data_IF_983055457124
#
_entry.id   IF_983055457124
#
_cell.length_a   1.000
_cell.length_b   1.000
_cell.length_c   1.000
_cell.angle_alpha   90.00
_cell.angle_beta   90.00
_cell.angle_gamma   90.00
#
_symmetry.space_group_name_H-M   'P 1'
#
loop_
_entity.id
_entity.type
_entity.pdbx_description
1 polymer ?
#
# COMPACT_ATOMS: atom_id res chain seq x y z
N UNK A 1 17.96 -20.87 52.62
CA UNK A 1 17.84 -21.78 51.34
C UNK A 1 16.44 -21.92 51.04
N UNK A 2 16.20 -20.68 50.13
CA UNK A 2 14.36 -20.82 49.39
C UNK A 2 14.42 -21.43 48.19
N UNK A 3 14.06 -22.88 48.24
CA UNK A 3 13.67 -23.54 47.13
C UNK A 3 11.98 -23.34 46.45
N UNK A 4 12.70 -22.82 45.19
CA UNK A 4 11.57 -22.39 44.52
C UNK A 4 10.83 -23.69 43.79
N UNK A 5 9.85 -23.42 43.41
CA UNK A 5 8.97 -24.93 42.86
C UNK A 5 8.98 -24.66 41.34
N UNK A 6 8.93 -25.60 40.89
CA UNK A 6 8.46 -25.40 39.17
C UNK A 6 7.39 -25.60 39.08
N UNK A 7 7.07 -25.05 37.85
CA UNK A 7 5.65 -24.81 37.50
C UNK A 7 5.54 -26.10 36.21
N UNK A 8 4.35 -26.64 36.48
CA UNK A 8 4.30 -28.06 35.59
C UNK A 8 3.43 -27.47 34.25
N UNK A 9 3.66 -28.04 32.85
CA UNK A 9 2.73 -27.52 31.67
C UNK A 9 1.72 -27.94 31.61
N UNK A 10 0.34 -27.05 31.60
CA UNK A 10 -1.11 -27.05 31.90
C UNK A 10 -1.24 -26.86 30.30
N UNK A 11 -1.83 -27.80 29.52
CA UNK A 11 -1.96 -28.00 28.17
C UNK A 11 -3.62 -26.73 28.25
N UNK A 12 -3.50 -25.42 27.76
CA UNK A 12 -4.45 -24.60 27.45
C UNK A 12 -5.17 -25.18 25.78
N UNK A 13 -6.29 -25.88 26.15
CA UNK A 13 -7.34 -26.22 25.22
C UNK A 13 -7.94 -24.71 25.19
N UNK A 14 -7.98 -23.98 24.39
CA UNK A 14 -8.98 -22.97 23.73
C UNK A 14 -9.67 -23.27 23.02
N UNK A 15 -11.08 -23.25 23.76
CA UNK A 15 -12.54 -23.40 23.10
C UNK A 15 -12.70 -22.23 22.06
N UNK A 16 -13.17 -22.81 21.04
CA UNK A 16 -13.64 -21.66 19.74
C UNK A 16 -15.33 -21.67 20.23
N UNK A 17 -15.24 -20.27 20.62
CA UNK A 17 -16.79 -19.97 20.53
C UNK A 17 -16.97 -19.86 19.00
N UNK A 18 -18.19 -20.32 18.86
CA UNK A 18 -18.81 -20.05 17.75
C UNK A 18 -20.27 -18.92 17.84
N UNK A 19 -19.72 -17.73 17.47
CA UNK A 19 -20.77 -16.99 17.23
C UNK A 19 -21.48 -17.18 15.98
N UNK A 20 -22.96 -17.45 16.00
CA UNK A 20 -24.20 -17.42 14.96
C UNK A 20 -24.16 -16.43 14.47
N UNK A 21 -23.56 -15.82 13.92
CA UNK A 21 -24.00 -14.35 13.13
C UNK A 21 -25.45 -14.69 11.87
N UNK A 22 -26.51 -13.93 12.09
CA UNK A 22 -27.51 -14.04 11.46
C UNK A 22 -27.30 -13.59 9.89
N UNK A 23 -28.08 -14.75 9.17
CA UNK A 23 -28.22 -15.19 7.42
C UNK A 23 -28.96 -14.25 6.87
N UNK A 24 -28.45 -13.45 6.14
CA UNK A 24 -29.17 -12.15 5.57
C UNK A 24 -29.32 -13.16 3.67
N UNK A 25 -29.99 -13.33 3.07
CA UNK A 25 -30.20 -13.79 2.13
C UNK A 25 -29.07 -13.30 1.35
N UNK A 26 -27.82 -14.24 0.76
CA UNK A 26 -26.99 -13.41 -0.74
C UNK A 26 -27.32 -13.07 -1.59
N UNK A 27 -28.10 -12.34 -2.58
CA UNK A 27 -28.58 -12.17 -3.55
C UNK A 27 -27.35 -12.44 -4.66
N UNK A 28 -27.72 -13.58 -5.38
CA UNK A 28 -27.04 -14.61 -6.36
C UNK A 28 -26.19 -13.14 -7.23
N UNK A 29 -24.92 -12.74 -6.55
CA UNK A 29 -24.32 -12.27 -7.61
C UNK A 29 -23.49 -13.23 -8.21
N UNK A 30 -23.45 -13.22 -9.83
CA UNK A 30 -22.87 -14.42 -10.56
C UNK A 30 -21.41 -13.94 -10.37
N UNK A 31 -20.61 -15.36 -10.07
CA UNK A 31 -18.98 -15.33 -9.74
C UNK A 31 -18.27 -14.49 -10.91
N UNK A 32 -17.84 -13.67 -10.16
CA UNK A 32 -16.50 -13.44 -11.02
C UNK A 32 -15.87 -14.03 -11.75
N UNK A 33 -15.60 -14.10 -13.13
CA UNK A 33 -14.50 -15.56 -13.52
C UNK A 33 -13.06 -15.06 -12.37
N UNK A 34 -12.47 -16.61 -12.55
CA UNK A 34 -11.33 -16.90 -11.89
C UNK A 34 -9.98 -15.36 -12.32
N UNK A 35 -10.18 -14.75 -11.67
CA UNK A 35 -8.65 -13.76 -12.26
C UNK A 35 -7.20 -14.81 -11.87
N UNK A 36 -6.93 -15.79 -13.16
CA UNK A 36 -5.49 -15.81 -13.05
C UNK A 36 -4.90 -15.32 -13.04
N UNK A 37 -3.29 -15.07 -12.27
CA UNK A 37 -2.44 -14.16 -12.23
C UNK A 37 -1.76 -14.59 -13.79
N UNK A 38 -2.10 -13.78 -14.57
CA UNK A 38 -1.23 -13.52 -15.31
C UNK A 38 0.07 -13.12 -14.95
N UNK A 39 1.22 -13.98 -15.07
CA UNK A 39 2.79 -13.71 -15.04
C UNK A 39 2.49 -13.05 -16.52
N UNK A 40 2.56 -11.24 -17.10
CA UNK A 40 2.66 -11.01 -18.12
C UNK A 40 3.84 -10.23 -17.78
N UNK A 41 4.91 -10.85 -18.90
CA UNK A 41 5.79 -10.01 -18.68
C UNK A 41 6.03 -8.89 -19.68
N UNK A 42 6.28 -7.91 -19.24
CA UNK A 42 5.46 -6.35 -19.74
C UNK A 42 4.67 -5.94 -19.38
N UNK A 43 4.36 -5.47 -18.21
CA UNK A 43 2.90 -4.75 -18.15
C UNK A 43 3.57 -3.46 -18.49
N UNK A 44 3.27 -2.98 -19.42
CA UNK A 44 3.62 -2.00 -20.02
C UNK A 44 2.56 -0.89 -19.69
N UNK A 45 2.44 -0.20 -18.67
CA UNK A 45 1.53 0.91 -18.01
C UNK A 45 0.90 1.70 -19.27
N UNK A 46 0.05 1.17 -20.36
CA UNK A 46 -0.89 1.77 -20.88
C UNK A 46 -0.89 3.20 -20.29
N UNK A 47 -0.48 4.59 -21.19
CA UNK A 47 -0.47 5.16 -19.74
C UNK A 47 -2.11 5.85 -20.04
N UNK A 48 -2.47 5.96 -18.81
CA UNK A 48 -3.98 6.85 -18.00
C UNK A 48 -4.82 7.38 -19.36
N UNK A 49 -3.69 7.99 -19.96
CA UNK A 49 -4.42 8.71 -21.22
C UNK A 49 -3.74 8.90 -22.22
N UNK A 50 -4.58 8.86 -23.57
CA UNK A 50 -3.84 8.56 -25.29
C UNK A 50 -3.09 9.96 -25.07
N UNK A 51 -1.69 9.50 -25.53
CA UNK A 51 -1.12 11.05 -26.03
C UNK A 51 -1.13 11.38 -27.03
N UNK A 52 -1.99 10.81 -28.16
CA UNK A 52 -2.59 11.46 -29.62
C UNK A 52 -3.93 12.38 -29.01
N UNK A 53 -4.34 12.19 -27.86
CA UNK A 53 -6.18 12.85 -27.59
C UNK A 53 -5.31 14.18 -27.01
N UNK A 54 -3.73 14.75 -26.48
CA UNK A 54 -3.53 15.51 -25.91
C UNK A 54 -2.74 16.78 -26.37
N UNK A 55 -3.03 17.88 -25.46
CA UNK A 55 -2.59 19.06 -26.64
C UNK A 55 -1.63 19.62 -25.00
N UNK A 56 -0.50 19.38 -25.22
CA UNK A 56 0.01 20.21 -24.23
C UNK A 56 0.03 21.76 -24.30
N UNK A 57 -0.17 22.52 -23.23
CA UNK A 57 -0.22 24.00 -23.61
C UNK A 57 1.15 24.54 -22.85
N UNK A 58 1.55 24.05 -21.79
CA UNK A 58 2.39 24.83 -21.13
C UNK A 58 3.83 23.51 -20.39
N UNK A 59 4.47 23.21 -20.40
CA UNK A 59 5.45 22.92 -19.59
C UNK A 59 6.83 24.00 -19.13
N UNK A 60 7.43 23.33 -17.69
CA UNK A 60 8.39 23.89 -17.24
C UNK A 60 9.14 22.73 -16.56
N UNK A 61 10.35 22.37 -16.62
CA UNK A 61 11.04 21.64 -15.78
C UNK A 61 12.10 22.39 -14.76
N UNK A 62 12.34 22.14 -13.74
CA UNK A 62 13.28 22.84 -13.09
C UNK A 62 14.10 22.28 -11.80
N UNK A 63 15.40 22.22 -11.69
CA UNK A 63 16.11 21.27 -10.89
C UNK A 63 15.19 22.00 -9.53
N UNK A 64 15.33 20.77 -8.09
CA UNK A 64 14.81 20.89 -6.88
C UNK A 64 16.06 20.27 -5.87
N UNK A 65 16.68 19.69 -6.28
CA UNK A 65 18.58 19.23 -5.70
C UNK A 65 18.98 18.16 -6.43
N UNK A 66 20.03 18.19 -6.08
CA UNK A 66 21.41 17.10 -6.98
C UNK A 66 20.00 15.73 -7.42
N UNK A 67 20.38 15.55 -8.76
CA UNK A 67 19.36 13.99 -9.19
C UNK A 67 18.01 14.67 -9.32
N UNK A 68 17.47 15.30 -8.15
CA UNK A 68 16.36 15.31 -8.62
C UNK A 68 15.38 17.14 -9.29
N UNK A 69 14.64 16.56 -10.24
CA UNK A 69 13.99 17.58 -11.01
C UNK A 69 12.42 17.65 -10.73
N UNK A 70 11.79 18.55 -10.93
CA UNK A 70 10.27 19.01 -10.92
C UNK A 70 9.78 19.36 -12.78
N UNK A 71 8.70 18.40 -13.26
CA UNK A 71 8.47 19.17 -14.29
C UNK A 71 6.81 19.63 -14.08
N UNK A 72 6.40 20.70 -14.25
CA UNK A 72 5.21 21.00 -13.72
C UNK A 72 4.43 21.18 -15.13
N UNK A 73 3.42 20.59 -15.80
CA UNK A 73 2.51 20.51 -16.97
C UNK A 73 1.56 20.81 -16.92
N UNK A 74 0.83 21.59 -18.24
CA UNK A 74 -0.77 21.75 -18.34
C UNK A 74 -1.00 21.27 -19.84
N UNK A 75 -2.42 20.66 -19.50
CA UNK A 75 -2.26 20.26 -21.10
C UNK A 75 -3.83 19.64 -20.62
N UNK A 76 -4.81 19.84 -22.11
CA UNK A 76 -5.96 19.63 -22.27
C UNK A 76 -6.51 18.29 -22.94
N UNK A 77 -6.76 17.31 -22.70
CA UNK A 77 -7.87 16.11 -23.19
C UNK A 77 -8.33 15.90 -24.21
N UNK A 78 -8.73 16.15 -25.51
CA UNK A 78 -9.82 16.06 -26.59
C UNK A 78 -10.58 14.76 -26.13
N UNK A 79 -12.06 15.45 -26.18
CA UNK A 79 -13.23 13.92 -25.93
C UNK A 79 -14.21 14.31 -25.21
N UNK A 80 -14.86 13.52 -25.04
CA UNK A 80 -16.84 13.68 -24.32
C UNK A 80 -16.30 13.66 -23.20
N UNK A 81 -14.77 12.81 -22.48
CA UNK A 81 -14.31 12.98 -20.79
C UNK A 81 -13.81 13.42 -20.85
N UNK A 82 -12.80 14.39 -21.62
CA UNK A 82 -11.66 15.27 -21.62
C UNK A 82 -11.91 16.59 -21.28
N UNK A 83 -10.62 17.04 -20.26
CA UNK A 83 -10.79 18.29 -20.12
C UNK A 83 -9.12 18.76 -19.62
N UNK A 84 -9.05 19.92 -18.85
CA UNK A 84 -7.96 20.46 -18.26
C UNK A 84 -7.21 19.55 -17.61
N UNK A 85 -6.19 19.52 -17.45
CA UNK A 85 -5.17 18.80 -16.40
C UNK A 85 -3.63 19.84 -16.36
N UNK A 86 -3.76 19.65 -14.75
CA UNK A 86 -2.33 20.77 -14.39
C UNK A 86 -1.97 19.37 -13.26
N UNK A 87 -0.41 19.00 -13.95
CA UNK A 87 0.37 17.63 -13.36
C UNK A 87 1.69 18.31 -12.73
N UNK A 88 2.22 17.95 -11.97
CA UNK A 88 3.80 17.60 -11.26
C UNK A 88 4.55 16.82 -11.34
N UNK A 89 5.18 16.64 -11.87
CA UNK A 89 6.12 15.12 -11.76
C UNK A 89 7.22 15.33 -11.68
N UNK A 90 8.20 14.47 -10.39
CA UNK A 90 9.31 14.68 -9.86
C UNK A 90 10.12 13.50 -10.42
N UNK A 91 11.22 13.48 -10.84
CA UNK A 91 12.23 12.79 -11.67
C UNK A 91 13.36 12.29 -10.49
N UNK A 92 13.79 11.31 -10.03
CA UNK A 92 14.95 11.22 -8.79
C UNK A 92 16.02 10.26 -9.56
N UNK A 93 17.23 10.38 -9.61
CA UNK A 93 18.25 10.02 -10.19
C UNK A 93 18.70 9.19 -8.52
N UNK A 94 18.31 8.21 -8.94
CA UNK A 94 19.39 7.38 -7.54
C UNK A 94 20.63 6.99 -7.82
N UNK A 95 20.97 7.04 -8.69
CA UNK A 95 22.60 6.86 -9.21
C UNK A 95 23.58 8.29 -8.55
N UNK A 96 22.59 9.03 -8.48
CA UNK A 96 23.42 10.56 -8.08
C UNK A 96 23.08 10.89 -6.41
N UNK A 97 23.11 9.70 -5.41
CA UNK A 97 23.31 9.49 -4.49
C UNK A 97 21.59 9.96 -3.80
N UNK A 98 20.91 10.40 -4.21
CA UNK A 98 19.57 10.50 -3.82
C UNK A 98 18.57 9.58 -3.30
N UNK A 99 18.05 9.32 -2.28
CA UNK A 99 17.14 8.56 -1.50
C UNK A 99 15.73 8.37 -1.31
N UNK A 100 15.42 7.03 -1.76
CA UNK A 100 13.81 6.88 -0.93
C UNK A 100 13.25 6.49 -0.12
N UNK A 101 12.42 7.15 0.48
CA UNK A 101 12.20 6.57 1.83
C UNK A 101 10.64 6.75 2.40
N UNK A 102 10.45 5.81 3.15
CA UNK A 102 8.85 5.47 3.89
C UNK A 102 8.75 6.59 4.66
N UNK A 103 7.77 7.72 4.69
CA UNK A 103 7.31 8.59 5.64
C UNK A 103 6.42 7.99 6.24
N UNK A 104 5.90 8.28 7.85
CA UNK A 104 4.82 7.58 8.42
C UNK A 104 4.97 8.31 9.89
N UNK A 105 3.66 8.41 10.49
CA UNK A 105 3.66 8.90 11.97
C UNK A 105 4.24 8.54 13.03
N UNK A 106 4.80 7.28 12.37
CA UNK A 106 5.20 6.29 14.29
C UNK A 106 4.69 5.23 14.12
N UNK A 107 3.11 5.82 13.92
CA UNK A 107 2.37 4.92 14.49
C UNK A 107 1.11 4.52 13.23
N UNK A 108 0.86 3.12 13.07
CA UNK A 108 0.21 2.63 11.84
C UNK A 108 -1.35 3.58 11.59
N UNK A 109 -1.90 3.73 12.14
CA UNK A 109 -3.16 3.97 12.96
C UNK A 109 -3.17 5.80 12.82
N UNK A 110 -2.29 6.41 12.89
CA UNK A 110 -2.29 7.71 13.46
C UNK A 110 -2.11 8.63 11.82
N UNK A 111 -3.01 10.01 11.61
CA UNK A 111 -2.84 11.00 10.57
C UNK A 111 -1.83 11.78 10.34
N UNK A 112 -1.29 11.96 9.95
CA UNK A 112 -0.13 13.46 9.74
C UNK A 112 -0.18 14.43 8.24
N UNK A 113 -0.32 15.29 8.25
CA UNK A 113 0.14 16.36 6.89
C UNK A 113 1.32 15.32 6.54
N UNK A 114 1.34 15.06 5.49
CA UNK A 114 2.19 15.07 4.16
C UNK A 114 3.73 15.48 4.61
N UNK A 115 3.23 17.22 4.71
CA UNK A 115 3.89 18.60 4.97
C UNK A 115 4.71 18.26 6.40
N UNK A 116 4.22 17.86 7.19
CA UNK A 116 4.74 17.63 8.27
C UNK A 116 5.88 16.63 8.71
N UNK A 117 5.21 15.55 8.06
CA UNK A 117 6.40 14.44 8.13
C UNK A 117 7.47 14.69 7.47
N UNK A 118 7.18 14.71 6.15
CA UNK A 118 8.54 15.79 4.87
C UNK A 118 9.17 16.71 5.90
N UNK A 119 8.72 18.11 6.54
CA UNK A 119 9.54 18.70 7.16
C UNK A 119 10.57 17.83 8.39
N UNK A 120 10.16 16.90 9.15
CA UNK A 120 10.29 16.20 10.23
C UNK A 120 11.07 15.34 9.21
N UNK A 121 11.46 14.87 8.54
CA UNK A 121 12.91 14.20 7.90
C UNK A 121 13.33 14.72 7.44
N UNK A 122 13.29 16.23 6.84
CA UNK A 122 13.97 17.14 5.86
C UNK A 122 13.95 16.63 4.60
N UNK A 123 13.02 16.23 4.46
CA UNK A 123 12.66 15.32 3.21
C UNK A 123 12.88 16.59 1.89
N UNK A 124 13.46 16.29 0.69
CA UNK A 124 13.69 17.83 -0.30
C UNK A 124 12.19 17.72 -0.93
N UNK A 125 11.80 16.07 -1.29
CA UNK A 125 10.06 16.49 -1.84
C UNK A 125 9.67 14.84 -1.13
N UNK A 126 8.22 15.08 -1.51
CA UNK A 126 7.36 13.56 -0.41
C UNK A 126 6.00 13.79 -1.66
N UNK A 127 5.46 12.84 -1.55
CA UNK A 127 4.18 12.50 -2.20
C UNK A 127 3.26 11.32 -1.52
N UNK A 128 1.93 11.98 -1.62
CA UNK A 128 1.21 10.67 -0.94
C UNK A 128 1.02 9.21 -1.54
N UNK A 129 1.95 8.07 -0.73
CA UNK A 129 1.78 6.68 -1.48
C UNK A 129 0.56 5.86 -1.31
N UNK A 130 -0.06 5.38 -0.53
CA UNK A 130 -1.14 4.22 -0.31
C UNK A 130 -2.56 5.15 0.11
N UNK A 131 -3.00 3.73 -0.50
CA UNK A 131 -4.59 3.99 -0.13
C UNK A 131 -4.70 3.93 1.54
N UNK A 132 -5.62 4.45 2.08
CA UNK A 132 -5.74 4.57 3.54
C UNK A 132 -7.05 4.43 3.77
N UNK A 133 -7.42 4.07 5.48
CA UNK A 133 -9.18 3.93 5.53
C UNK A 133 -9.05 5.02 6.14
N UNK A 134 -9.73 6.23 5.42
CA UNK A 134 -9.64 7.36 6.23
C UNK A 134 -10.79 8.47 6.99
N UNK A 135 -12.17 7.36 6.67
CA UNK A 135 -12.97 7.63 7.74
C UNK A 135 -13.29 6.10 8.99
N UNK A 136 -12.23 5.46 9.35
CA UNK A 136 -12.05 4.80 10.38
C UNK A 136 -10.95 4.14 11.48
N UNK A 137 -10.23 4.19 10.35
CA UNK A 137 -9.08 3.68 11.05
C UNK A 137 -7.47 4.75 10.97
N UNK A 138 -7.22 5.49 10.25
CA UNK A 138 -6.63 6.17 8.78
C UNK A 138 -5.74 5.46 8.44
N UNK A 139 -5.32 3.76 8.77
CA UNK A 139 -4.62 2.87 8.68
C UNK A 139 -4.31 2.97 6.79
N UNK A 140 -2.98 2.67 6.64
CA UNK A 140 -2.29 2.74 5.59
C UNK A 140 -2.92 1.02 4.62
N UNK A 141 -3.50 0.75 3.33
CA UNK A 141 -3.77 -0.42 2.99
C UNK A 141 -2.50 -1.06 2.07
N UNK A 142 -2.35 -2.36 2.28
CA UNK A 142 -0.89 -2.87 2.16
C UNK A 142 0.18 -2.99 2.70
N UNK A 143 1.70 -3.00 2.06
CA UNK A 143 2.70 -3.98 2.60
C UNK A 143 3.28 -1.92 3.57
N UNK A 144 4.00 -1.91 4.39
CA UNK A 144 5.12 -0.96 4.90
C UNK A 144 6.21 -1.52 5.23
N UNK A 145 7.34 -0.71 4.82
CA UNK A 145 8.85 -1.67 5.04
C UNK A 145 10.06 -0.01 4.91
N UNK A 146 10.48 0.08 6.40
CA UNK A 146 11.29 0.57 6.53
C UNK A 146 12.69 0.23 7.33
N UNK A 147 14.06 0.58 6.73
CA UNK A 147 15.00 -0.38 6.95
C UNK A 147 15.27 -1.29 7.36
N UNK A 148 14.10 -2.11 6.04
CA UNK A 148 13.94 -3.17 6.15
C UNK A 148 13.14 -4.21 7.76
N UNK A 149 12.51 -3.34 8.18
CA UNK A 149 11.50 -3.64 8.93
C UNK A 149 10.40 -3.56 8.70
N UNK A 150 9.17 -4.66 8.85
CA UNK A 150 7.74 -4.38 8.77
C UNK A 150 7.20 -3.46 9.93
N UNK A 151 6.77 -2.46 8.70
CA UNK A 151 6.13 -1.38 9.59
C UNK A 151 4.35 -1.75 9.54
N UNK A 152 4.14 -2.11 8.38
CA UNK A 152 2.65 -2.71 8.20
C UNK A 152 2.70 -4.15 7.28
N UNK A 153 1.41 -5.21 7.77
CA UNK A 153 1.47 -6.33 6.86
C UNK A 153 0.60 -6.23 5.71
N UNK A 154 0.79 -6.98 5.05
CA UNK A 154 -0.29 -6.76 3.91
C UNK A 154 -1.59 -7.63 4.24
N UNK A 155 -2.57 -6.99 3.91
CA UNK A 155 -3.64 -7.52 4.12
C UNK A 155 -4.60 -8.27 2.88
N UNK A 156 -4.38 -10.30 3.40
CA UNK A 156 -4.87 -10.96 2.45
C UNK A 156 -5.75 -11.41 2.63
N UNK A 157 -7.16 -11.67 0.90
CA UNK A 157 -8.17 -12.25 1.13
C UNK A 157 -7.54 -13.77 0.91
N UNK A 158 -8.24 -14.92 2.03
CA UNK A 158 -8.39 -16.46 1.56
C UNK A 158 -9.80 -16.31 1.04
N UNK A 159 -9.80 -17.32 0.18
CA UNK A 159 -10.97 -18.19 0.09
C UNK A 159 -10.92 -19.31 -0.03
N UNK A 160 -11.85 -20.45 0.56
CA UNK A 160 -11.83 -21.80 0.67
C UNK A 160 -13.08 -22.47 0.56
N UNK A 161 -13.28 -22.65 -1.07
CA UNK A 161 -14.10 -23.87 -1.48
C UNK A 161 -14.75 -24.99 -1.44
N UNK A 162 -15.44 -25.37 -0.33
CA UNK A 162 -15.66 -26.81 -0.11
C UNK A 162 -17.03 -27.15 -0.57
N UNK A 163 -17.50 -28.39 -1.48
CA UNK A 163 -18.23 -28.63 -1.92
C UNK A 163 -18.84 -27.51 -2.74
N UNK A 164 -18.81 -27.05 -3.57
CA UNK A 164 -19.34 -25.66 -4.34
C UNK A 164 -19.44 -24.46 -3.38
N UNK A 165 -19.47 -24.53 -2.09
CA UNK A 165 -19.82 -23.81 -1.53
C UNK A 165 -18.76 -22.62 -1.18
N UNK A 166 -18.03 -21.20 -1.57
CA UNK A 166 -17.28 -20.40 -1.19
C UNK A 166 -16.87 -19.62 0.09
N UNK A 167 -16.15 -19.12 1.32
CA UNK A 167 -16.23 -18.75 1.80
C UNK A 167 -15.07 -17.93 1.95
N UNK A 168 -15.20 -16.79 2.18
CA UNK A 168 -13.69 -15.28 1.53
C UNK A 168 -13.95 -14.87 3.13
N UNK A 169 -12.51 -14.76 3.86
CA UNK A 169 -12.04 -14.04 5.20
C UNK A 169 -10.77 -13.31 4.76
N UNK A 170 -10.74 -12.11 5.30
CA UNK A 170 -9.21 -11.18 5.73
C UNK A 170 -8.86 -11.85 6.44
N UNK A 171 -7.10 -12.01 6.17
CA UNK A 171 -6.42 -12.35 7.21
C UNK A 171 -5.18 -11.84 7.58
N UNK A 172 -4.61 -11.08 8.37
CA UNK A 172 -3.13 -10.17 8.16
C UNK A 172 -1.95 -11.22 8.42
N UNK A 173 -1.29 -10.98 7.71
CA UNK A 173 -0.23 -11.59 7.40
C UNK A 173 1.16 -11.29 8.34
N UNK A 174 1.93 -11.88 8.90
CA UNK A 174 3.21 -11.25 9.65
C UNK A 174 4.16 -12.28 9.00
N UNK A 175 5.44 -10.82 8.70
CA UNK A 175 6.41 -11.64 8.00
C UNK A 175 7.52 -12.48 8.97
N UNK A 176 7.88 -13.68 8.57
CA UNK A 176 9.05 -14.04 9.52
C UNK A 176 10.36 -13.41 9.76
N UNK A 177 10.66 -12.68 11.09
CA UNK A 177 11.92 -12.00 11.32
C UNK A 177 13.22 -12.92 10.82
N UNK A 178 13.31 -12.30 10.12
CA UNK A 178 15.43 -13.38 9.50
C UNK A 178 15.95 -12.63 10.18
N UNK A 179 16.80 -13.47 10.91
CA UNK A 179 18.30 -12.90 11.46
C UNK A 179 18.90 -12.01 9.98
N UNK A 180 19.52 -10.80 10.21
CA UNK A 180 20.31 -10.19 9.37
C UNK A 180 21.88 -10.93 9.77
N UNK A 181 21.52 -11.29 7.84
CA UNK A 181 23.07 -11.85 7.70
C UNK A 181 23.89 -10.63 8.25
N UNK A 182 25.26 -10.77 8.77
CA UNK A 182 26.49 -10.35 9.60
C UNK A 182 27.05 -10.10 8.54
N UNK A 183 27.38 -9.35 7.91
CA UNK A 183 28.56 -8.73 7.11
C UNK A 183 29.76 -8.45 7.69
#
# INVERSE_FOLDING_TARGET
>A
MPVFPRPRPAALAGALVFALASTAPAAHAEPPPPTTAVDLPGVAVAPAVDPARRIETARSTRPVAPGVSLSSFDWYELGGAGGWIRGDALTVDLTAGTKVDYLYPGHVAAAEPLSAQANRTRAVAAVNGDFFDINNSNAPRGVGVQDGRTVKSPEVTIAVTVNGVTQRTEVTTAFPTWPRATA
#
